data_IF_560846662875
#
_entry.id   IF_560846662875
#
_cell.length_a   1.000
_cell.length_b   1.000
_cell.length_c   1.000
_cell.angle_alpha   90.00
_cell.angle_beta   90.00
_cell.angle_gamma   90.00
#
_symmetry.space_group_name_H-M   'P 1'
#
loop_
_entity.id
_entity.type
_entity.pdbx_description
1 polymer ?
#
# COMPACT_ATOMS: atom_id res chain seq x y z
N UNK A 1 -28.62 8.47 -18.00
CA UNK A 1 -28.58 6.90 -17.47
C UNK A 1 -26.76 6.62 -17.98
N UNK A 2 -26.75 6.68 -19.69
CA UNK A 2 -25.06 6.37 -20.02
C UNK A 2 -24.17 6.83 -18.93
N UNK A 3 -23.78 8.00 -17.79
CA UNK A 3 -22.80 8.36 -17.46
C UNK A 3 -22.55 7.43 -16.26
N UNK A 4 -23.69 6.75 -15.67
CA UNK A 4 -23.53 6.08 -14.63
C UNK A 4 -22.97 5.10 -15.15
N UNK A 5 -23.25 4.47 -16.33
CA UNK A 5 -22.85 3.27 -16.77
C UNK A 5 -21.63 3.30 -17.10
N UNK A 6 -21.07 4.54 -17.62
CA UNK A 6 -19.40 5.04 -18.21
C UNK A 6 -18.91 5.20 -16.81
N UNK A 7 -19.39 5.30 -15.70
CA UNK A 7 -19.06 5.59 -14.57
C UNK A 7 -18.62 4.40 -13.44
N UNK A 8 -19.41 3.27 -13.87
CA UNK A 8 -19.37 2.13 -12.92
C UNK A 8 -18.33 1.43 -13.70
N UNK A 9 -18.03 1.07 -15.10
CA UNK A 9 -17.51 1.04 -15.77
C UNK A 9 -15.88 0.96 -15.32
N UNK A 10 -15.54 2.48 -15.55
CA UNK A 10 -14.02 3.17 -15.15
C UNK A 10 -14.00 2.33 -13.64
N UNK A 11 -14.54 2.56 -12.91
CA UNK A 11 -15.02 2.50 -11.09
C UNK A 11 -14.00 0.77 -11.06
N UNK A 12 -14.95 -0.12 -11.96
CA UNK A 12 -14.61 -1.25 -12.32
C UNK A 12 -12.89 -1.72 -12.50
N UNK A 13 -12.67 -0.70 -13.59
CA UNK A 13 -11.30 -1.00 -14.43
C UNK A 13 -10.49 -0.50 -13.69
N UNK A 14 -10.59 0.43 -12.97
CA UNK A 14 -9.43 1.07 -11.88
C UNK A 14 -9.25 -0.30 -10.76
N UNK A 15 -10.67 -0.45 -10.14
CA UNK A 15 -10.14 -1.47 -9.07
C UNK A 15 -9.70 -3.08 -9.92
N UNK A 16 -9.85 -3.20 -10.80
CA UNK A 16 -9.14 -4.91 -11.36
C UNK A 16 -8.00 -4.17 -11.59
N UNK A 17 -7.32 -3.31 -12.08
CA UNK A 17 -6.13 -2.37 -11.97
C UNK A 17 -5.41 -2.55 -11.15
N UNK A 18 -5.73 -1.88 -9.76
CA UNK A 18 -5.00 -2.01 -8.83
C UNK A 18 -4.84 -3.50 -7.93
N UNK A 19 -5.78 -4.31 -7.99
CA UNK A 19 -5.60 -5.59 -7.75
C UNK A 19 -4.51 -6.31 -8.79
N UNK A 20 -4.34 -5.92 -10.13
CA UNK A 20 -3.84 -7.20 -11.06
C UNK A 20 -2.49 -6.54 -10.79
N UNK A 21 -2.19 -5.11 -10.75
CA UNK A 21 -0.98 -4.41 -10.47
C UNK A 21 -0.18 -4.72 -9.51
N UNK A 22 -0.93 -4.77 -8.00
CA UNK A 22 -0.60 -5.43 -6.88
C UNK A 22 0.17 -7.20 -7.13
N UNK A 23 -0.96 -7.81 -7.80
CA UNK A 23 -0.32 -9.16 -7.81
C UNK A 23 0.55 -9.39 -8.43
N UNK A 24 1.14 -8.33 -9.70
CA UNK A 24 1.83 -8.66 -10.40
C UNK A 24 3.13 -8.06 -10.16
N UNK A 25 3.06 -6.96 -9.14
CA UNK A 25 4.42 -6.29 -8.55
C UNK A 25 4.65 -7.27 -7.34
N UNK A 26 3.95 -8.54 -6.28
CA UNK A 26 4.53 -9.32 -5.45
C UNK A 26 5.08 -8.42 -4.17
N UNK A 27 4.99 -7.02 -4.11
CA UNK A 27 5.17 -6.08 -3.00
C UNK A 27 4.44 -5.58 -2.48
N UNK A 28 4.54 -6.10 -0.96
CA UNK A 28 3.08 -5.31 -0.22
C UNK A 28 3.34 -3.89 -0.80
N UNK A 29 1.92 -4.01 -0.29
CA UNK A 29 1.64 -1.95 -0.61
C UNK A 29 2.04 -1.11 0.18
N UNK A 30 3.30 -0.23 -0.74
CA UNK A 30 3.90 0.48 0.19
C UNK A 30 3.23 1.65 1.17
N UNK A 31 2.90 0.97 2.67
CA UNK A 31 2.02 1.99 3.44
C UNK A 31 2.88 2.77 3.84
N UNK A 32 2.83 4.05 3.68
CA UNK A 32 2.98 5.54 4.07
C UNK A 32 4.02 5.38 5.07
N UNK A 33 4.09 4.25 5.69
CA UNK A 33 4.85 4.73 7.04
C UNK A 33 4.18 5.58 8.31
N UNK A 34 3.35 5.91 8.09
CA UNK A 34 2.46 7.14 8.22
C UNK A 34 3.63 8.34 9.14
N UNK A 35 4.61 8.80 9.06
CA UNK A 35 5.17 9.96 9.67
C UNK A 35 6.51 9.26 10.50
N UNK A 36 6.74 8.25 10.35
CA UNK A 36 7.85 7.13 11.27
C UNK A 36 9.34 8.15 10.89
N UNK A 37 9.74 8.89 9.78
CA UNK A 37 10.62 9.56 9.67
C UNK A 37 10.52 10.81 10.39
N UNK A 38 9.63 10.62 11.46
CA UNK A 38 10.41 11.95 12.81
C UNK A 38 10.55 11.02 14.04
N UNK A 39 10.97 9.79 14.05
CA UNK A 39 11.16 8.45 15.17
C UNK A 39 12.87 8.79 14.46
N UNK A 40 13.22 8.60 16.26
CA UNK A 40 15.20 8.53 15.71
C UNK A 40 15.70 7.69 15.10
N UNK A 41 17.03 7.66 14.40
CA UNK A 41 17.47 6.55 13.76
C UNK A 41 17.30 5.05 14.53
N UNK A 42 16.63 4.16 14.04
CA UNK A 42 16.31 2.96 14.98
C UNK A 42 15.72 2.70 16.31
N UNK A 43 14.37 3.62 16.43
CA UNK A 43 13.65 3.59 17.68
C UNK A 43 12.42 2.51 16.79
N UNK A 44 12.03 1.51 17.38
CA UNK A 44 10.79 0.57 17.10
C UNK A 44 9.83 0.93 16.96
N UNK A 45 8.91 0.56 15.96
CA UNK A 45 7.47 1.55 15.92
C UNK A 45 6.42 0.95 16.90
N UNK A 46 6.09 1.38 17.71
CA UNK A 46 5.05 1.31 18.80
C UNK A 46 4.01 0.45 18.80
N UNK A 47 3.48 0.52 17.68
CA UNK A 47 2.41 -0.35 17.20
C UNK A 47 2.79 -1.51 16.31
N UNK A 48 3.51 -2.01 16.11
CA UNK A 48 4.40 -3.02 15.47
C UNK A 48 5.87 -4.05 16.09
N UNK A 49 6.29 -2.97 16.74
CA UNK A 49 7.70 -2.88 17.51
C UNK A 49 8.83 -3.28 16.20
N UNK A 50 8.25 -3.24 15.07
CA UNK A 50 9.67 -3.42 14.43
C UNK A 50 10.04 -1.99 14.02
N UNK A 51 11.84 -2.01 14.20
CA UNK A 51 12.40 -1.16 13.44
C UNK A 51 12.20 -0.80 11.63
N UNK A 52 12.51 0.42 11.64
CA UNK A 52 12.73 0.91 10.01
C UNK A 52 12.98 0.22 9.00
N UNK A 53 13.63 -0.15 9.46
CA UNK A 53 14.65 -0.92 8.32
C UNK A 53 13.91 -2.04 7.73
N UNK A 54 13.29 -2.56 9.41
CA UNK A 54 12.64 -4.29 8.85
C UNK A 54 11.46 -4.11 8.48
N UNK A 55 10.68 -2.92 7.92
CA UNK A 55 9.77 -2.82 7.55
C UNK A 55 9.09 -2.87 5.91
N UNK A 56 10.63 -2.91 5.56
CA UNK A 56 10.73 -3.11 4.23
C UNK A 56 10.98 -4.59 3.60
N UNK A 57 11.83 -5.74 4.50
CA UNK A 57 12.35 -6.74 4.50
C UNK A 57 11.32 -7.97 5.06
N UNK A 58 10.15 -7.57 5.21
CA UNK A 58 8.64 -8.74 4.93
C UNK A 58 8.28 -8.86 3.94
N UNK A 59 8.61 -9.71 3.34
CA UNK A 59 7.70 -10.18 2.11
C UNK A 59 8.64 -11.44 1.53
N UNK A 60 8.98 -12.79 2.09
CA UNK A 60 9.56 -13.99 1.66
C UNK A 60 9.55 -14.75 2.66
#
# INVERSE_FOLDING_TARGET
>A
MSEILIASLVFALAICGLAAGFILNNKPLQGSCGGLSTFEEGAPCEFCGKEQGDCIKTDS
#
